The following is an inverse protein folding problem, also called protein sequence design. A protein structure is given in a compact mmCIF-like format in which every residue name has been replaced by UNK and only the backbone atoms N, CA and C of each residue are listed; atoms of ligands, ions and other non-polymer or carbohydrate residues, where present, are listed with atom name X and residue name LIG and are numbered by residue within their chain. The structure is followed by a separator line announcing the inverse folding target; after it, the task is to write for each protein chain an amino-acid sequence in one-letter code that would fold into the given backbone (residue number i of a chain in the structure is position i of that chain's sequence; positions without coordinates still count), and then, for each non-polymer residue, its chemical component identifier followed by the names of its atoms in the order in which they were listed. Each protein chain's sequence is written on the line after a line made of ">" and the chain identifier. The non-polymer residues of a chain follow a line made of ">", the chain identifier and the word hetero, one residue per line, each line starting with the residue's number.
data_IF_652436175093
#
_entry.id   IF_652436175093
#
_cell.length_a   1.000
_cell.length_b   1.000
_cell.length_c   1.000
_cell.angle_alpha   90.00
_cell.angle_beta   90.00
_cell.angle_gamma   90.00
#
_symmetry.space_group_name_H-M   'P 1'
#
loop_
_entity.id
_entity.type
_entity.pdbx_description
1 polymer ?
#
# COMPACT_ATOMS: atom_id res chain seq x y z
N UNK A 1 -53.41 -20.79 15.02
CA UNK A 1 -53.96 -19.80 15.66
C UNK A 1 -52.98 -18.03 15.54
N UNK A 2 -53.91 -17.77 14.90
CA UNK A 2 -53.32 -16.47 13.99
C UNK A 2 -54.08 -15.41 15.26
N UNK A 3 -53.02 -14.84 16.14
CA UNK A 3 -53.31 -13.27 16.33
C UNK A 3 -52.14 -12.20 16.12
N UNK A 4 -52.79 -10.86 15.26
CA UNK A 4 -52.88 -9.53 15.21
C UNK A 4 -52.03 -8.53 15.70
N UNK A 5 -51.02 -7.64 15.30
CA UNK A 5 -50.09 -7.18 16.05
C UNK A 5 -50.81 -5.87 16.77
N UNK A 6 -50.27 -5.50 18.24
CA UNK A 6 -50.63 -4.70 19.21
C UNK A 6 -50.15 -2.89 18.35
N UNK A 7 -50.78 -1.72 18.17
CA UNK A 7 -51.01 -0.91 17.75
C UNK A 7 -50.85 0.33 19.33
N UNK A 8 -49.76 0.60 19.64
CA UNK A 8 -49.89 2.06 20.35
C UNK A 8 -49.75 3.51 19.44
N UNK A 9 -51.03 4.40 19.65
CA UNK A 9 -50.30 5.69 19.31
C UNK A 9 -50.38 6.68 20.97
N UNK A 10 -49.19 7.26 20.54
CA UNK A 10 -49.20 8.57 21.04
C UNK A 10 -49.29 9.19 22.28
N UNK A 11 -48.47 9.27 23.22
CA UNK A 11 -48.65 10.64 23.75
C UNK A 11 -47.86 11.12 24.05
N UNK A 12 -47.53 12.34 23.59
CA UNK A 12 -46.17 13.58 23.40
C UNK A 12 -46.04 14.18 25.53
N UNK A 13 -44.96 14.38 25.68
CA UNK A 13 -45.00 15.37 26.77
C UNK A 13 -44.37 16.40 26.58
N UNK A 14 -44.76 17.79 26.34
CA UNK A 14 -43.88 18.98 25.54
C UNK A 14 -43.45 19.05 27.08
N UNK A 15 -42.01 19.61 26.71
CA UNK A 15 -41.18 19.50 28.03
C UNK A 15 -40.46 21.26 26.99
N UNK A 16 -40.38 22.18 28.34
CA UNK A 16 -39.93 23.53 27.89
C UNK A 16 -38.52 23.78 27.09
N UNK A 17 -39.02 24.57 26.22
CA UNK A 17 -37.36 25.34 25.61
C UNK A 17 -36.78 25.97 26.69
N UNK A 18 -35.11 25.60 27.22
CA UNK A 18 -34.82 26.46 27.33
C UNK A 18 -32.65 25.82 26.78
N UNK A 19 -33.02 26.01 25.49
CA UNK A 19 -31.73 26.07 24.42
C UNK A 19 -30.64 26.99 25.70
N UNK A 20 -29.73 26.62 25.83
CA UNK A 20 -28.20 27.94 25.98
C UNK A 20 -27.83 28.68 24.61
N UNK A 21 -28.16 29.27 24.74
CA UNK A 21 -27.73 30.72 23.70
C UNK A 21 -26.39 30.12 23.58
N UNK A 22 -26.83 29.60 22.07
CA UNK A 22 -25.26 28.99 21.20
C UNK A 22 -24.34 30.34 20.94
N UNK A 23 -23.48 29.90 21.39
CA UNK A 23 -22.54 31.13 21.02
C UNK A 23 -21.75 30.41 19.62
N UNK A 24 -22.86 31.43 18.52
CA UNK A 24 -22.63 31.47 17.29
C UNK A 24 -20.35 31.12 16.94
N UNK A 25 -20.21 30.05 16.79
CA UNK A 25 -19.11 29.86 16.41
C UNK A 25 -18.01 29.90 15.33
N UNK A 26 -18.93 30.50 14.87
CA UNK A 26 -18.52 31.09 13.42
C UNK A 26 -18.87 32.38 13.13
N UNK A 27 -19.24 33.28 14.21
CA UNK A 27 -19.16 34.87 13.80
C UNK A 27 -18.10 35.58 14.13
N UNK A 28 -16.50 34.94 14.20
CA UNK A 28 -15.21 35.55 13.68
C UNK A 28 -15.05 35.34 12.34
N UNK A 29 -15.42 33.92 11.29
CA UNK A 29 -15.36 33.80 10.05
C UNK A 29 -16.50 34.73 9.13
N UNK A 30 -17.53 35.22 9.48
CA UNK A 30 -18.42 35.81 9.26
C UNK A 30 -18.29 37.33 9.14
N UNK A 31 -17.21 38.05 10.37
CA UNK A 31 -17.06 39.14 10.50
C UNK A 31 -15.24 39.25 9.22
N UNK A 32 -14.65 38.30 8.76
CA UNK A 32 -13.84 38.21 8.27
C UNK A 32 -14.35 37.99 6.59
N UNK A 33 -15.45 37.49 6.27
CA UNK A 33 -16.28 37.44 5.56
C UNK A 33 -17.23 38.87 4.97
N UNK A 34 -17.46 39.27 5.71
CA UNK A 34 -17.91 41.26 5.58
C UNK A 34 -17.07 41.85 5.35
N UNK A 35 -15.80 42.23 5.72
CA UNK A 35 -14.68 43.05 5.33
C UNK A 35 -14.01 42.76 4.22
N UNK A 36 -14.44 42.20 3.17
CA UNK A 36 -14.02 42.14 1.93
C UNK A 36 -14.96 42.45 0.89
N UNK A 37 -15.60 43.10 0.57
CA UNK A 37 -16.66 44.05 -0.42
C UNK A 37 -16.16 45.72 0.03
N UNK A 38 -15.21 46.16 -0.72
CA UNK A 38 -15.19 47.62 -0.55
C UNK A 38 -13.95 48.25 -1.48
N UNK A 39 -12.71 47.59 -2.19
CA UNK A 39 -12.37 48.48 -3.26
C UNK A 39 -10.39 49.17 -2.41
N UNK A 40 -9.84 49.43 -3.46
CA UNK A 40 -8.44 49.63 -2.96
C UNK A 40 -7.83 50.42 -2.53
N UNK A 41 -6.65 50.62 -1.53
CA UNK A 41 -6.09 51.57 -1.38
C UNK A 41 -4.48 51.22 -0.65
N UNK A 42 -3.89 51.58 -1.84
CA UNK A 42 -2.10 51.19 -1.25
C UNK A 42 -1.90 51.63 0.03
N UNK A 43 -0.73 50.63 0.57
CA UNK A 43 0.59 51.10 1.64
C UNK A 43 0.18 51.32 2.58
N UNK A 44 -0.29 50.26 3.70
CA UNK A 44 0.47 50.46 5.17
C UNK A 44 1.16 48.93 5.59
N UNK A 45 2.22 49.10 5.20
CA UNK A 45 3.08 47.93 5.80
C UNK A 45 2.81 47.69 7.29
N UNK A 46 2.02 46.66 7.97
CA UNK A 46 1.72 46.08 9.29
C UNK A 46 2.89 44.64 9.15
N UNK A 47 4.08 45.31 9.90
CA UNK A 47 4.75 44.46 10.26
C UNK A 47 3.79 43.45 11.10
N UNK A 48 4.15 42.34 10.45
CA UNK A 48 4.30 40.91 11.15
C UNK A 48 5.62 40.35 10.65
N UNK A 49 6.35 40.62 12.26
CA UNK A 49 7.34 39.74 12.67
C UNK A 49 8.26 39.49 11.54
N UNK A 50 9.41 40.75 12.03
CA UNK A 50 11.03 40.58 11.31
C UNK A 50 11.50 39.31 12.55
N UNK A 51 11.40 38.02 11.72
CA UNK A 51 11.81 36.84 12.19
C UNK A 51 12.96 36.89 12.08
N UNK A 52 14.02 37.73 13.07
CA UNK A 52 15.54 37.63 13.26
C UNK A 52 16.26 36.45 12.90
N UNK A 53 16.46 35.87 11.63
CA UNK A 53 17.19 35.36 10.81
C UNK A 53 18.60 34.96 12.20
N UNK A 54 18.61 33.94 12.69
CA UNK A 54 19.28 33.60 13.33
C UNK A 54 20.33 33.16 12.48
N UNK A 55 21.62 33.67 12.76
CA UNK A 55 23.10 33.55 11.97
C UNK A 55 23.29 31.96 11.89
N UNK A 56 22.98 30.86 10.40
CA UNK A 56 23.44 29.46 10.84
C UNK A 56 24.84 29.24 11.04
N UNK A 57 24.80 28.45 12.32
CA UNK A 57 26.00 28.26 12.25
C UNK A 57 26.33 27.22 11.89
N UNK A 58 27.66 27.78 10.49
CA UNK A 58 28.15 26.93 9.54
C UNK A 58 28.73 25.71 10.25
N UNK A 59 27.96 24.53 10.13
CA UNK A 59 28.30 23.23 10.12
C UNK A 59 27.30 22.22 9.43
N UNK A 60 27.61 21.69 8.48
CA UNK A 60 27.17 20.37 7.95
C UNK A 60 25.60 19.80 8.54
N UNK A 61 24.67 19.96 8.16
CA UNK A 61 23.06 19.28 8.21
C UNK A 61 22.53 19.02 7.40
N UNK A 62 22.79 18.06 5.94
CA UNK A 62 22.19 17.67 5.10
C UNK A 62 20.69 17.66 5.13
N UNK A 63 19.44 18.78 4.82
CA UNK A 63 18.27 18.44 5.31
C UNK A 63 17.72 18.78 3.93
N UNK A 64 17.36 17.33 2.89
CA UNK A 64 17.37 16.93 1.45
C UNK A 64 15.92 17.55 1.33
N UNK A 65 15.53 18.71 0.79
CA UNK A 65 14.39 19.06 0.86
C UNK A 65 14.19 18.48 -0.57
N UNK A 66 13.30 17.84 -0.70
CA UNK A 66 12.33 17.02 -1.47
C UNK A 66 11.89 18.21 -2.65
N UNK A 67 12.19 18.47 -3.66
CA UNK A 67 11.60 19.51 -5.02
C UNK A 67 11.86 19.06 -6.39
N UNK A 68 10.97 18.15 -7.22
CA UNK A 68 10.67 18.39 -8.13
C UNK A 68 11.24 17.09 -8.97
N UNK A 69 11.34 15.65 -8.53
CA UNK A 69 11.94 14.79 -9.61
C UNK A 69 11.21 14.75 -10.57
N UNK A 70 12.15 14.35 -11.82
CA UNK A 70 11.68 14.60 -13.19
C UNK A 70 11.00 12.80 -13.41
N UNK A 71 9.68 13.15 -14.26
CA UNK A 71 9.27 11.85 -14.84
C UNK A 71 10.01 11.46 -14.88
N UNK A 72 10.97 10.92 -15.97
CA UNK A 72 11.87 10.31 -16.43
C UNK A 72 12.69 9.36 -14.66
N UNK A 73 13.12 10.49 -14.27
CA UNK A 73 13.98 10.18 -12.86
C UNK A 73 13.19 8.58 -12.45
N UNK A 74 11.61 9.23 -11.96
CA UNK A 74 10.91 8.22 -11.06
C UNK A 74 10.51 7.10 -12.01
N UNK A 75 10.39 6.93 -13.41
CA UNK A 75 10.41 5.62 -14.07
C UNK A 75 11.35 5.08 -13.80
N UNK A 76 12.86 5.64 -13.59
CA UNK A 76 13.91 4.75 -13.72
C UNK A 76 14.29 3.90 -12.00
N UNK A 77 13.62 4.66 -10.82
CA UNK A 77 13.36 4.45 -9.70
C UNK A 77 12.87 3.63 -9.75
N UNK A 78 11.68 3.27 -10.45
CA UNK A 78 10.47 2.30 -10.35
C UNK A 78 10.80 1.01 -11.13
N UNK A 79 11.17 1.46 -11.88
CA UNK A 79 11.82 -0.49 -12.71
C UNK A 79 13.04 -0.59 -11.69
N UNK A 80 13.89 0.00 -11.07
CA UNK A 80 14.75 -0.39 -9.87
C UNK A 80 14.08 -1.05 -8.46
N UNK A 81 13.00 -0.78 -8.45
CA UNK A 81 12.08 -1.44 -7.48
C UNK A 81 11.58 -2.62 -7.86
N UNK A 82 11.06 -2.22 -8.94
CA UNK A 82 10.42 -3.38 -9.87
C UNK A 82 11.40 -4.89 -10.19
N UNK A 83 12.85 -4.12 -10.06
CA UNK A 83 13.63 -5.66 -10.03
C UNK A 83 13.92 -6.14 -9.14
N UNK A 84 14.39 -5.04 -7.61
CA UNK A 84 14.79 -5.40 -6.91
C UNK A 84 13.23 -6.14 -5.68
N UNK A 85 12.07 -6.70 -6.16
CA UNK A 85 11.01 -6.85 -5.68
C UNK A 85 11.13 -8.20 -6.45
N UNK A 86 11.43 -8.45 -7.90
CA UNK A 86 11.49 -9.59 -8.14
C UNK A 86 12.54 -10.64 -8.68
N UNK A 87 13.92 -10.33 -7.48
CA UNK A 87 15.01 -10.45 -7.34
C UNK A 87 14.58 -11.45 -6.02
N UNK A 88 13.67 -10.19 -5.29
CA UNK A 88 13.39 -10.91 -3.99
C UNK A 88 11.89 -12.23 -4.06
N UNK A 89 11.11 -12.11 -5.32
CA UNK A 89 10.63 -13.45 -5.29
C UNK A 89 11.42 -14.55 -5.88
N UNK A 90 12.10 -14.15 -6.93
CA UNK A 90 13.04 -15.53 -6.79
C UNK A 90 13.79 -15.82 -6.15
N UNK A 91 14.84 -15.60 -5.51
CA UNK A 91 14.94 -15.59 -3.84
C UNK A 91 14.39 -16.75 -3.55
N UNK A 92 13.04 -15.94 -2.65
CA UNK A 92 11.76 -16.56 -2.05
C UNK A 92 11.89 -17.83 -2.62
N UNK A 93 11.36 -17.98 -3.89
CA UNK A 93 10.92 -19.34 -4.88
C UNK A 93 12.50 -20.37 -4.80
N UNK A 94 13.74 -19.95 -4.69
CA UNK A 94 14.55 -20.86 -5.17
C UNK A 94 15.13 -21.21 -3.21
N UNK A 95 14.73 -20.61 -2.47
CA UNK A 95 14.92 -21.45 -0.67
C UNK A 95 13.62 -22.74 -0.55
N UNK A 96 12.48 -22.03 -0.73
CA UNK A 96 11.35 -22.70 -1.09
C UNK A 96 11.79 -24.10 -1.97
N UNK A 97 12.28 -24.04 -3.24
CA UNK A 97 12.06 -25.40 -4.17
C UNK A 97 13.44 -26.16 -3.22
N UNK A 98 14.76 -25.52 -2.81
CA UNK A 98 15.95 -26.03 -2.06
C UNK A 98 15.12 -26.85 -0.94
N UNK A 99 14.39 -26.58 0.10
CA UNK A 99 13.96 -26.62 0.94
C UNK A 99 13.68 -28.07 0.60
N UNK A 100 12.24 -27.73 0.32
CA UNK A 100 11.42 -29.31 -0.43
C UNK A 100 12.41 -30.10 -1.02
N UNK A 101 13.22 -30.11 -1.92
CA UNK A 101 14.33 -30.93 -2.70
C UNK A 101 15.35 -30.97 -1.82
N UNK A 102 15.54 -30.45 -0.88
CA UNK A 102 16.68 -31.53 0.43
C UNK A 102 15.27 -32.58 1.29
N UNK A 103 14.93 -33.03 0.85
CA UNK A 103 13.79 -34.16 1.88
C UNK A 103 13.92 -35.39 0.83
N UNK A 104 14.75 -36.01 1.06
CA UNK A 104 14.90 -37.67 -0.04
C UNK A 104 13.85 -38.30 0.56
N UNK A 105 13.26 -38.40 1.53
CA UNK A 105 12.11 -39.31 1.80
C UNK A 105 10.73 -39.11 1.73
N UNK A 106 10.59 -39.45 0.38
CA UNK A 106 8.74 -39.29 -0.31
C UNK A 106 7.50 -39.01 1.09
N UNK A 107 7.97 -39.89 2.29
CA UNK A 107 7.10 -40.13 2.87
C UNK A 107 6.69 -38.76 4.16
N UNK A 108 7.77 -38.31 4.28
CA UNK A 108 8.59 -36.87 5.34
C UNK A 108 7.74 -35.91 4.13
N UNK A 109 8.51 -35.72 3.15
CA UNK A 109 7.61 -34.91 2.12
C UNK A 109 6.51 -34.81 2.17
N UNK A 110 5.74 -36.06 1.81
CA UNK A 110 4.29 -36.10 2.15
C UNK A 110 3.65 -35.51 3.34
N UNK A 111 4.27 -36.10 4.50
CA UNK A 111 3.56 -35.52 5.69
C UNK A 111 3.42 -34.15 5.93
N UNK A 112 5.21 -33.50 5.48
CA UNK A 112 5.43 -31.78 5.56
C UNK A 112 4.55 -30.87 4.80
N UNK A 113 3.95 -31.63 3.57
CA UNK A 113 3.53 -31.05 2.90
C UNK A 113 1.93 -30.83 3.54
N UNK A 114 1.47 -31.92 4.11
CA UNK A 114 0.37 -32.57 4.63
C UNK A 114 -0.32 -31.34 5.14
N UNK A 115 1.37 -31.11 5.98
CA UNK A 115 0.42 -30.46 7.61
C UNK A 115 0.35 -28.91 7.24
N UNK A 116 -0.57 -28.54 8.74
CA UNK A 116 -1.24 -27.09 8.62
C UNK A 116 0.17 -26.27 8.12
N UNK A 117 0.87 -26.38 8.78
CA UNK A 117 1.92 -24.88 8.78
C UNK A 117 2.72 -25.04 7.14
N UNK A 118 2.72 -26.20 7.09
CA UNK A 118 3.56 -26.56 5.57
C UNK A 118 2.53 -26.37 4.61
N UNK A 119 1.16 -26.51 4.44
CA UNK A 119 0.57 -25.92 3.39
C UNK A 119 0.33 -24.28 3.87
N UNK A 120 0.34 -23.57 4.69
CA UNK A 120 -0.02 -22.09 4.90
C UNK A 120 1.44 -21.62 4.44
N UNK A 121 2.98 -22.44 4.60
CA UNK A 121 3.92 -21.65 3.81
C UNK A 121 3.99 -21.68 2.69
N UNK A 122 3.66 -22.92 1.60
CA UNK A 122 3.10 -23.47 0.35
C UNK A 122 2.09 -22.01 -0.61
N UNK A 123 1.11 -21.67 0.52
CA UNK A 123 -0.30 -20.28 -0.04
C UNK A 123 0.35 -19.47 0.14
N UNK A 124 1.75 -19.17 1.29
CA UNK A 124 3.12 -18.08 0.95
C UNK A 124 3.59 -17.98 -0.44
N UNK A 125 4.66 -18.74 -0.46
CA UNK A 125 5.07 -19.37 -1.94
C UNK A 125 4.59 -18.91 -3.18
N UNK A 126 3.04 -19.70 -3.20
CA UNK A 126 2.55 -19.33 -4.03
C UNK A 126 1.96 -17.78 -4.44
N UNK A 127 1.75 -17.04 -3.07
CA UNK A 127 1.38 -15.69 -3.20
C UNK A 127 2.54 -14.48 -4.09
N UNK A 128 4.08 -15.30 -3.65
CA UNK A 128 5.21 -14.97 -4.26
C UNK A 128 5.20 -14.76 -5.79
N UNK A 129 4.79 -16.25 -5.83
CA UNK A 129 4.62 -16.01 -7.29
C UNK A 129 3.74 -15.25 -8.06
N UNK A 130 2.42 -15.13 -7.48
CA UNK A 130 1.46 -14.19 -8.21
C UNK A 130 2.54 -12.59 -8.42
N UNK A 131 3.05 -12.18 -7.15
CA UNK A 131 3.39 -11.01 -7.39
C UNK A 131 4.64 -10.97 -8.47
N UNK A 132 5.33 -11.92 -8.34
CA UNK A 132 6.80 -12.34 -9.64
C UNK A 132 5.78 -11.64 -10.74
N UNK A 133 4.35 -12.54 -10.98
CA UNK A 133 4.20 -12.41 -12.55
C UNK A 133 3.27 -11.01 -12.46
N UNK A 134 2.56 -10.37 -11.84
CA UNK A 134 2.12 -9.33 -11.47
C UNK A 134 3.39 -8.16 -12.06
N UNK A 135 4.57 -8.31 -11.33
CA UNK A 135 5.61 -7.55 -11.93
C UNK A 135 6.28 -7.49 -13.41
N UNK A 136 6.07 -8.64 -13.96
CA UNK A 136 6.65 -9.04 -15.13
C UNK A 136 5.42 -8.63 -16.06
N UNK A 137 4.18 -8.54 -15.56
CA UNK A 137 2.89 -8.33 -16.67
C UNK A 137 2.78 -6.76 -16.44
N UNK A 138 3.92 -5.71 -15.74
CA UNK A 138 3.42 -4.39 -15.52
C UNK A 138 4.36 -4.39 -17.27
N UNK A 139 4.09 -3.17 -17.57
CA UNK A 139 4.54 -2.52 -18.90
C UNK A 139 6.27 -1.99 -18.57
N UNK A 140 6.58 -1.76 -17.48
CA UNK A 140 7.70 -1.10 -17.16
C UNK A 140 8.92 -1.72 -17.00
N UNK A 141 8.85 -3.13 -17.18
CA UNK A 141 10.33 -3.82 -17.41
C UNK A 141 10.40 -4.39 -18.52
N UNK A 142 11.36 -4.23 -19.99
CA UNK A 142 11.24 -4.42 -20.83
C UNK A 142 11.78 -6.60 -20.27
N UNK A 143 10.55 -6.79 -20.73
CA UNK A 143 10.10 -8.85 -20.08
C UNK A 143 10.92 -9.86 -20.72
N UNK A 144 10.75 -9.49 -22.23
CA UNK A 144 10.92 -10.81 -23.09
C UNK A 144 12.23 -11.31 -23.00
N UNK A 145 13.10 -11.26 -22.38
CA UNK A 145 14.45 -11.37 -22.34
C UNK A 145 15.11 -11.20 -21.06
N UNK A 146 14.24 -10.76 -19.50
CA UNK A 146 14.89 -10.33 -18.88
C UNK A 146 15.09 -11.84 -17.48
N UNK A 147 16.66 -12.31 -17.53
CA UNK A 147 16.92 -13.27 -16.77
C UNK A 147 16.48 -13.82 -15.28
N UNK A 148 15.62 -12.57 -14.65
CA UNK A 148 14.61 -12.67 -13.48
C UNK A 148 14.02 -13.10 -14.07
N UNK A 149 12.55 -12.87 -15.31
CA UNK A 149 11.86 -14.01 -15.39
C UNK A 149 11.78 -14.90 -16.14
N UNK A 150 12.95 -15.73 -16.35
CA UNK A 150 13.01 -16.56 -16.89
C UNK A 150 13.55 -17.85 -15.44
N UNK A 151 14.35 -17.05 -14.41
CA UNK A 151 14.64 -17.97 -13.57
C UNK A 151 13.03 -18.19 -12.78
N UNK A 152 12.50 -17.04 -12.33
CA UNK A 152 10.98 -17.00 -12.23
C UNK A 152 10.48 -17.98 -12.46
N UNK A 153 9.89 -18.31 -13.99
CA UNK A 153 9.23 -19.11 -14.55
C UNK A 153 9.68 -21.09 -14.91
N UNK A 154 11.17 -20.62 -14.22
CA UNK A 154 11.67 -22.06 -14.21
C UNK A 154 10.97 -22.60 -12.72
N UNK A 155 11.55 -21.63 -11.72
CA UNK A 155 11.11 -22.07 -10.18
C UNK A 155 9.88 -22.57 -10.29
N UNK A 156 8.66 -21.81 -10.61
CA UNK A 156 7.32 -21.61 -10.78
C UNK A 156 7.18 -23.37 -11.59
N UNK A 157 7.33 -23.35 -12.57
CA UNK A 157 7.66 -24.99 -12.71
C UNK A 157 8.04 -26.26 -12.05
N UNK A 158 9.10 -26.05 -11.45
CA UNK A 158 9.95 -26.59 -10.13
C UNK A 158 9.09 -26.73 -9.07
N UNK A 159 8.11 -25.97 -8.68
CA UNK A 159 7.42 -26.06 -7.32
C UNK A 159 5.72 -26.12 -7.44
N UNK A 160 5.46 -26.21 -9.17
CA UNK A 160 4.14 -26.78 -9.54
C UNK A 160 3.53 -28.25 -9.15
N UNK A 161 4.47 -29.74 -8.74
CA UNK A 161 4.02 -30.30 -8.04
C UNK A 161 3.61 -29.82 -6.19
N UNK A 162 4.15 -29.12 -5.98
CA UNK A 162 3.47 -28.57 -4.55
C UNK A 162 2.30 -28.01 -4.57
N UNK A 163 2.27 -26.53 -5.59
CA UNK A 163 1.89 -25.74 -5.25
C UNK A 163 -0.17 -25.87 -6.20
N UNK A 164 0.30 -26.41 -7.25
CA UNK A 164 -1.00 -26.54 -7.46
C UNK A 164 -2.12 -27.03 -7.04
N UNK A 165 -1.97 -28.05 -6.16
CA UNK A 165 -3.33 -28.30 -5.32
C UNK A 165 -4.06 -27.20 -4.17
N UNK A 166 -3.37 -26.11 -4.11
CA UNK A 166 -3.54 -24.96 -3.87
C UNK A 166 -4.11 -23.66 -4.07
N UNK A 167 -3.73 -23.71 -5.67
CA UNK A 167 -4.52 -23.10 -6.65
C UNK A 167 -5.98 -22.48 -6.35
N UNK A 168 -6.40 -22.88 -5.55
CA UNK A 168 -7.40 -22.54 -4.67
C UNK A 168 -7.55 -21.36 -3.30
N UNK A 169 -6.50 -21.50 -2.88
CA UNK A 169 -6.19 -21.01 -1.54
C UNK A 169 -6.19 -19.82 -1.40
N UNK A 170 -5.57 -19.03 -2.79
CA UNK A 170 -5.41 -17.71 -3.53
C UNK A 170 -5.93 -16.42 -2.38
N UNK A 171 -5.83 -15.59 -2.16
CA UNK A 171 -6.70 -14.47 -2.15
C UNK A 171 -7.30 -13.68 -3.11
N UNK A 172 -8.36 -13.23 -2.91
CA UNK A 172 -9.37 -12.87 -3.87
C UNK A 172 -8.59 -11.62 -4.78
N UNK A 173 -8.75 -11.30 -5.76
CA UNK A 173 -7.90 -10.40 -6.67
C UNK A 173 -9.19 -9.21 -6.75
N UNK A 174 -8.66 -8.27 -6.13
CA UNK A 174 -9.62 -6.70 -6.65
C UNK A 174 -9.24 -5.83 -7.02
N UNK A 175 -9.68 -4.84 -7.58
CA UNK A 175 -9.61 -3.66 -8.61
C UNK A 175 -9.65 -2.52 -7.60
N UNK A 176 -8.33 -2.18 -7.66
CA UNK A 176 -8.06 -0.91 -6.71
C UNK A 176 -7.34 0.21 -7.16
N UNK A 177 -6.47 0.81 -6.22
CA UNK A 177 -5.36 2.07 -7.05
C UNK A 177 -4.26 1.29 -7.29
N UNK A 178 -3.08 1.73 -7.95
CA UNK A 178 -1.64 1.16 -8.49
C UNK A 178 -1.43 1.30 -7.48
N UNK A 179 -0.80 -0.64 -7.45
CA UNK A 179 0.07 -0.54 -6.36
C UNK A 179 1.96 0.09 -6.86
N UNK A 180 2.48 0.64 -5.80
CA UNK A 180 4.00 1.02 -5.75
C UNK A 180 4.06 0.25 -6.04
N UNK A 181 4.60 -0.73 -5.56
CA UNK A 181 5.26 -2.08 -6.12
C UNK A 181 5.19 -2.61 -7.37
N UNK A 182 4.38 -3.29 -7.70
CA UNK A 182 3.97 -3.96 -9.06
C UNK A 182 3.10 -3.66 -9.66
N UNK A 183 2.64 -2.19 -10.11
CA UNK A 183 2.52 -1.79 -10.46
C UNK A 183 1.28 -2.12 -11.34
N UNK A 184 0.28 -2.86 -10.60
CA UNK A 184 -0.99 -3.34 -11.09
C UNK A 184 -2.05 -2.71 -10.01
N UNK A 185 -3.15 -2.44 -11.11
CA UNK A 185 -4.71 -2.37 -10.50
C UNK A 185 -5.27 -3.34 -9.50
N UNK A 186 -4.81 -4.40 -10.19
CA UNK A 186 -5.33 -6.02 -9.84
C UNK A 186 -4.93 -6.22 -8.89
N UNK A 187 -5.17 -6.25 -7.76
CA UNK A 187 -4.23 -7.15 -6.05
C UNK A 187 -4.90 -7.56 -5.25
N UNK A 188 -4.61 -8.44 -4.43
CA UNK A 188 -5.49 -8.65 -3.19
C UNK A 188 -5.23 -7.53 -1.70
N UNK A 189 -5.91 -7.62 -1.39
CA UNK A 189 -6.17 -6.50 -0.02
C UNK A 189 -5.22 -5.29 -0.51
N UNK A 190 -5.86 -4.66 -0.45
CA UNK A 190 -4.79 -3.06 -0.76
C UNK A 190 -4.76 -2.18 0.59
N UNK A 191 -3.53 -2.07 0.89
CA UNK A 191 -3.02 -1.57 2.02
C UNK A 191 -2.88 0.05 1.77
N UNK A 192 -3.18 1.27 2.70
CA UNK A 192 -2.30 2.50 2.01
C UNK A 192 -1.17 2.81 3.05
N UNK A 193 -0.20 3.17 2.55
CA UNK A 193 0.99 3.67 3.55
C UNK A 193 1.08 5.32 2.81
N UNK A 194 1.73 5.99 3.82
CA UNK A 194 1.62 7.71 3.42
C UNK A 194 1.08 7.77 2.07
N UNK A 195 1.18 7.89 1.02
CA UNK A 195 0.91 8.47 -0.34
C UNK A 195 0.49 7.76 -0.97
N UNK A 196 1.08 6.53 -1.37
CA UNK A 196 1.14 5.47 -2.11
C UNK A 196 -0.04 3.96 -1.24
N UNK A 197 -0.22 3.37 -2.40
CA UNK A 197 -1.29 2.02 -2.05
C UNK A 197 -0.53 0.90 -2.54
N UNK A 198 -0.55 -0.33 -1.73
CA UNK A 198 0.09 -1.52 -1.81
C UNK A 198 -0.63 -2.73 -1.81
N UNK A 199 -0.87 -3.62 -2.63
CA UNK A 199 -1.20 -5.12 -2.44
C UNK A 199 -0.91 -5.67 -1.00
N UNK A 200 -1.05 -6.14 -0.12
CA UNK A 200 -0.59 -6.23 1.16
C UNK A 200 0.34 -7.90 1.23
N UNK A 201 -0.11 -8.52 -0.06
CA UNK A 201 1.41 -9.82 0.05
C UNK A 201 3.02 -8.68 -0.53
N UNK A 202 2.47 -8.12 -1.65
CA UNK A 202 3.35 -7.35 -2.49
C UNK A 202 4.03 -6.20 -1.22
N UNK A 203 4.02 -5.94 -0.32
CA UNK A 203 4.32 -4.87 1.19
C UNK A 203 5.03 -5.55 1.88
N UNK A 204 4.53 -6.95 2.13
CA UNK A 204 4.79 -7.90 3.18
C UNK A 204 6.60 -8.56 2.09
N UNK A 205 6.01 -9.02 1.43
CA UNK A 205 7.44 -9.32 0.60
C UNK A 205 8.64 -8.20 0.67
N UNK A 206 8.54 -7.21 0.29
CA UNK A 206 9.06 -6.14 0.34
C UNK A 206 9.69 -6.02 1.73
N UNK A 207 8.65 -5.96 2.90
CA UNK A 207 9.00 -5.21 4.26
C UNK A 207 10.31 -6.33 5.20
N UNK A 208 9.84 -7.58 4.54
CA UNK A 208 10.79 -9.43 4.85
C UNK A 208 11.98 -9.40 4.30
N UNK A 209 11.78 -9.33 2.75
CA UNK A 209 13.03 -9.61 1.95
C UNK A 209 13.69 -8.49 1.32
N UNK A 210 13.30 -7.07 0.80
CA UNK A 210 14.01 -6.39 0.14
C UNK A 210 14.35 -4.98 0.76
N UNK A 211 13.86 -4.24 1.97
CA UNK A 211 13.57 -3.13 2.94
C UNK A 211 13.21 -2.97 3.96
N UNK A 212 13.77 -1.94 4.78
CA UNK A 212 12.91 -1.81 6.11
C UNK A 212 11.80 -1.30 6.15
N UNK A 213 11.30 -0.62 5.04
CA UNK A 213 9.94 0.39 4.58
C UNK A 213 9.87 1.21 3.55
N UNK A 214 8.59 1.09 3.34
CA UNK A 214 7.83 0.87 2.08
C UNK A 214 8.53 2.14 1.63
N UNK A 215 8.18 1.82 0.02
CA UNK A 215 8.60 3.41 -0.38
C UNK A 215 7.57 4.66 -0.40
N UNK A 216 8.11 5.87 -0.62
CA UNK A 216 7.19 6.64 -0.27
C UNK A 216 7.24 8.19 -1.69
N UNK A 217 8.00 7.26 -2.93
CA UNK A 217 7.85 8.27 -4.06
C UNK A 217 6.38 7.84 -4.67
N UNK A 218 6.37 9.15 -5.34
CA UNK A 218 4.97 8.90 -5.84
C UNK A 218 5.32 7.66 -7.23
N UNK A 219 3.30 7.06 -7.03
CA UNK A 219 3.41 6.15 -8.09
C UNK A 219 2.98 7.18 -9.39
N UNK A 220 3.75 6.57 -10.35
CA UNK A 220 3.50 7.48 -12.16
C UNK A 220 2.59 6.55 -12.55
#
# INVERSE_FOLDING_TARGET
>A
LTLAPVNLSCMVPSIPSTAPVESDRYNALRQLAATNDGSPQEDLFDDFGDFIAASQPSSDTTVTSFTTTNAAQSSLLQSDLQEKCLEACVHVLREANDLFKSIDDINVLAEVIGDDRGKRYLEEVVEVERIGRRIISSKTVETDDCELSKQLESLCKALEPFTKPLEHTHMEEEKGAKCGLCQCEQGPAHVKYGINQFHAPCANLFLHVTGELLPLTPVT
#
